data_IF_690446792906
#
_entry.id   IF_690446792906
#
_cell.length_a   1.000
_cell.length_b   1.000
_cell.length_c   1.000
_cell.angle_alpha   90.00
_cell.angle_beta   90.00
_cell.angle_gamma   90.00
#
_symmetry.space_group_name_H-M   'P 1'
#
loop_
_entity.id
_entity.type
_entity.pdbx_description
1 polymer ?
#
# COMPACT_ATOMS: atom_id res chain seq x y z
N UNK A 1 -16.42 -11.72 -8.14
CA UNK A 1 -14.81 -10.56 -8.72
C UNK A 1 -15.20 -10.38 -7.13
N UNK A 2 -13.27 -10.21 -6.55
CA UNK A 2 -13.58 -9.55 -5.33
C UNK A 2 -13.01 -8.16 -5.60
N UNK A 3 -13.20 -6.92 -5.54
CA UNK A 3 -13.44 -5.89 -5.45
C UNK A 3 -12.46 -5.10 -5.26
N UNK A 4 -11.21 -4.24 -6.01
CA UNK A 4 -10.21 -4.23 -5.78
C UNK A 4 -8.74 -5.27 -6.50
N UNK A 5 -9.59 -5.91 -7.17
CA UNK A 5 -8.86 -7.24 -7.75
C UNK A 5 -9.37 -7.58 -8.91
N UNK A 6 -8.70 -7.39 -10.09
CA UNK A 6 -8.83 -8.18 -11.57
C UNK A 6 -7.84 -9.79 -11.67
N UNK A 7 -8.95 -10.27 -11.97
CA UNK A 7 -7.95 -11.85 -12.56
C UNK A 7 -8.15 -11.98 -14.53
N UNK A 8 -6.61 -12.18 -14.72
CA UNK A 8 -6.30 -11.91 -15.98
C UNK A 8 -5.95 -13.08 -16.97
N UNK A 9 -6.44 -13.47 -17.55
CA UNK A 9 -5.58 -14.49 -18.27
C UNK A 9 -4.60 -14.21 -19.24
N UNK A 10 -3.38 -14.50 -19.47
CA UNK A 10 -2.55 -14.33 -20.23
C UNK A 10 -2.03 -15.86 -20.89
N UNK A 11 -2.57 -15.39 -22.35
CA UNK A 11 -2.50 -16.49 -23.91
C UNK A 11 -0.79 -16.19 -24.31
N UNK A 12 -0.21 -17.39 -24.08
CA UNK A 12 1.58 -16.83 -25.10
C UNK A 12 1.50 -17.84 -26.16
N UNK A 13 0.49 -18.36 -26.35
CA UNK A 13 0.29 -18.89 -27.57
C UNK A 13 1.07 -18.81 -28.70
N UNK A 14 2.14 -17.29 -29.43
CA UNK A 14 2.67 -17.19 -30.26
C UNK A 14 3.74 -16.46 -29.85
N UNK A 15 3.76 -17.08 -28.37
CA UNK A 15 5.48 -16.27 -27.62
C UNK A 15 6.21 -17.23 -26.88
N UNK A 16 7.30 -17.83 -27.00
CA UNK A 16 8.14 -18.46 -26.15
C UNK A 16 8.92 -17.90 -25.12
N UNK A 17 9.28 -16.61 -25.34
CA UNK A 17 9.91 -16.31 -24.55
C UNK A 17 9.77 -15.64 -23.22
N UNK A 18 10.78 -14.97 -22.57
CA UNK A 18 9.88 -13.99 -21.54
C UNK A 18 8.93 -12.63 -21.30
N UNK A 19 7.88 -12.68 -20.53
CA UNK A 19 7.44 -11.68 -20.61
C UNK A 19 7.27 -10.87 -19.09
N UNK A 20 6.54 -9.92 -18.80
CA UNK A 20 6.20 -9.06 -17.94
C UNK A 20 4.68 -8.78 -18.17
N UNK A 21 3.78 -8.09 -16.70
CA UNK A 21 2.77 -7.39 -16.83
C UNK A 21 2.82 -6.59 -16.19
N UNK A 22 2.31 -5.42 -16.22
CA UNK A 22 1.76 -4.36 -15.42
C UNK A 22 0.45 -4.26 -15.27
N UNK A 23 0.00 -3.18 -14.36
CA UNK A 23 -1.38 -2.61 -14.39
C UNK A 23 -1.30 -1.15 -14.04
N UNK A 24 -1.62 -0.11 -15.09
CA UNK A 24 -1.66 1.10 -14.64
C UNK A 24 -3.00 2.20 -14.76
N UNK A 25 -2.95 3.43 -14.40
CA UNK A 25 -4.47 3.70 -14.58
C UNK A 25 -4.54 4.44 -15.77
N UNK A 26 -6.01 4.54 -16.59
CA UNK A 26 -6.24 4.52 -18.35
C UNK A 26 -5.70 5.65 -18.35
N UNK A 27 -4.93 6.59 -17.28
CA UNK A 27 -5.10 7.93 -16.91
C UNK A 27 -3.15 8.34 -17.55
N UNK A 28 -2.77 7.35 -16.68
CA UNK A 28 -1.52 6.84 -17.30
C UNK A 28 -1.34 6.57 -18.24
N UNK A 29 -1.96 5.76 -18.75
CA UNK A 29 -1.89 4.55 -20.19
C UNK A 29 -1.78 5.62 -21.08
N UNK A 30 -3.29 6.76 -20.91
CA UNK A 30 -3.91 7.74 -21.98
C UNK A 30 -1.97 9.05 -22.07
N UNK A 31 -1.77 8.75 -21.05
CA UNK A 31 -0.52 10.17 -21.14
C UNK A 31 0.88 9.66 -21.45
N UNK A 32 1.41 8.30 -21.98
CA UNK A 32 2.03 7.79 -22.87
C UNK A 32 1.98 7.94 -23.93
N UNK A 33 2.94 8.91 -24.29
CA UNK A 33 3.35 8.99 -26.32
C UNK A 33 3.11 7.88 -26.84
N UNK A 34 3.75 6.61 -26.41
CA UNK A 34 3.51 5.47 -27.66
C UNK A 34 3.95 4.26 -26.44
N UNK A 35 3.84 2.87 -26.92
CA UNK A 35 4.31 1.82 -26.40
C UNK A 35 5.33 1.91 -25.78
N UNK A 36 6.70 2.41 -26.17
CA UNK A 36 8.20 2.41 -25.46
C UNK A 36 7.67 3.56 -24.07
N UNK A 37 6.90 4.02 -24.24
CA UNK A 37 6.87 4.76 -23.34
C UNK A 37 6.11 3.92 -22.00
N UNK A 38 5.00 3.15 -22.47
CA UNK A 38 4.11 2.17 -21.41
C UNK A 38 5.44 1.29 -20.93
N UNK A 39 6.02 0.67 -21.74
CA UNK A 39 6.93 -0.22 -21.20
C UNK A 39 7.68 0.42 -20.13
N UNK A 40 8.61 1.46 -20.49
CA UNK A 40 9.35 2.46 -19.64
C UNK A 40 8.98 2.31 -17.78
N UNK A 41 7.58 3.22 -18.40
CA UNK A 41 7.04 3.91 -16.96
C UNK A 41 6.62 2.39 -16.01
N UNK A 42 6.21 1.13 -17.05
CA UNK A 42 6.01 -0.07 -15.95
C UNK A 42 7.61 -0.53 -15.48
N UNK A 43 8.50 -0.86 -15.86
CA UNK A 43 9.64 -1.23 -15.84
C UNK A 43 10.71 -0.50 -15.06
N UNK A 44 10.26 0.93 -14.97
CA UNK A 44 10.53 1.83 -13.68
C UNK A 44 10.13 1.97 -12.77
N UNK A 45 8.66 1.58 -12.50
CA UNK A 45 8.00 1.78 -11.41
C UNK A 45 7.87 0.13 -10.91
N UNK A 46 8.24 -1.01 -11.85
CA UNK A 46 8.84 -2.01 -10.78
C UNK A 46 10.32 -2.12 -9.95
N UNK A 47 10.99 -1.50 -10.24
CA UNK A 47 12.54 -1.15 -9.96
C UNK A 47 12.38 0.02 -9.00
N UNK A 48 11.90 0.97 -9.31
CA UNK A 48 11.82 2.15 -7.61
C UNK A 48 10.63 1.32 -6.63
N UNK A 49 9.81 0.15 -6.88
CA UNK A 49 9.34 -0.54 -5.96
C UNK A 49 9.87 -1.66 -4.89
N UNK A 50 10.84 -1.55 -5.80
CA UNK A 50 12.25 -2.61 -5.61
C UNK A 50 13.56 -1.96 -5.15
N UNK A 51 13.17 -0.70 -4.75
CA UNK A 51 14.98 -0.14 -4.60
C UNK A 51 15.62 -0.53 -3.04
N UNK A 52 14.82 -1.31 -2.07
CA UNK A 52 15.60 -1.60 -0.94
C UNK A 52 16.45 -2.67 -1.82
N UNK A 53 15.81 -3.72 -2.35
CA UNK A 53 16.35 -4.72 -2.59
C UNK A 53 17.72 -4.48 -3.60
N UNK A 54 17.87 -3.17 -4.38
CA UNK A 54 19.05 -2.65 -4.76
C UNK A 54 20.30 -2.18 -4.09
N UNK A 55 19.66 -1.37 -2.82
CA UNK A 55 20.35 -0.91 -1.98
C UNK A 55 21.12 -2.05 -1.24
N UNK A 56 20.05 -3.23 -0.67
CA UNK A 56 20.94 -4.37 -0.35
C UNK A 56 21.62 -5.33 -1.11
N UNK A 57 22.47 -4.61 -2.80
CA UNK A 57 22.90 -5.29 -3.63
C UNK A 57 22.26 -6.31 -4.52
N UNK A 58 20.93 -6.08 -4.18
CA UNK A 58 20.33 -6.55 -5.79
C UNK A 58 20.96 -5.44 -7.11
N UNK A 59 20.91 -5.97 -8.69
CA UNK A 59 20.97 -5.28 -9.72
C UNK A 59 19.59 -5.20 -10.22
N UNK A 60 19.23 -4.20 -11.11
CA UNK A 60 17.87 -3.88 -11.61
C UNK A 60 17.87 -5.06 -12.91
N UNK A 61 19.06 -6.03 -12.63
CA UNK A 61 18.30 -7.02 -13.82
C UNK A 61 18.15 -8.23 -13.20
N UNK A 62 18.48 -8.40 -11.51
CA UNK A 62 18.31 -9.63 -10.92
C UNK A 62 17.04 -9.08 -10.32
N UNK A 63 16.45 -7.74 -10.04
CA UNK A 63 14.86 -7.41 -10.22
C UNK A 63 13.75 -7.70 -10.92
N UNK A 64 14.08 -7.53 -12.22
CA UNK A 64 13.49 -8.03 -13.81
C UNK A 64 13.60 -9.54 -13.63
N UNK A 65 14.58 -9.94 -13.76
CA UNK A 65 15.01 -11.27 -14.14
C UNK A 65 13.76 -12.13 -12.90
N UNK A 66 14.18 -11.79 -11.39
CA UNK A 66 12.91 -12.62 -10.72
C UNK A 66 11.38 -12.57 -10.84
N UNK A 67 10.76 -11.48 -11.75
CA UNK A 67 9.56 -11.16 -12.00
C UNK A 67 9.27 -11.73 -13.43
N UNK A 68 10.18 -11.91 -14.31
CA UNK A 68 9.70 -12.62 -16.05
C UNK A 68 8.75 -13.95 -15.81
N UNK A 69 7.79 -13.96 -16.62
CA UNK A 69 7.01 -15.11 -16.69
C UNK A 69 7.21 -15.94 -17.75
N UNK A 70 6.72 -17.32 -18.06
CA UNK A 70 6.86 -17.90 -19.40
C UNK A 70 5.61 -18.99 -19.41
N UNK A 71 5.12 -18.95 -20.63
CA UNK A 71 4.33 -19.54 -21.13
C UNK A 71 2.54 -19.11 -20.66
N UNK A 72 1.90 -19.64 -20.83
CA UNK A 72 0.17 -18.79 -19.93
C UNK A 72 0.16 -18.99 -19.23
N UNK A 73 -0.77 -18.20 -18.44
CA UNK A 73 -0.74 -18.23 -17.00
C UNK A 73 -2.41 -17.46 -16.90
N UNK A 74 -2.97 -17.62 -15.30
CA UNK A 74 -3.78 -16.72 -14.67
C UNK A 74 -3.36 -16.03 -13.87
N UNK A 75 -2.91 -14.56 -13.86
CA UNK A 75 -2.32 -13.68 -12.97
C UNK A 75 -3.47 -12.66 -12.43
N UNK A 76 -3.86 -12.55 -11.21
CA UNK A 76 -4.57 -11.80 -9.97
C UNK A 76 -3.48 -9.86 -10.15
N UNK A 77 -4.45 -8.74 -11.00
CA UNK A 77 -3.75 -7.61 -10.33
C UNK A 77 -5.23 -7.49 -8.81
N UNK A 78 -3.68 -6.58 -7.73
CA UNK A 78 -4.91 -6.83 -6.67
C UNK A 78 -4.16 -4.81 -6.44
N UNK A 79 -4.83 -4.07 -5.77
CA UNK A 79 -4.62 -2.75 -5.15
C UNK A 79 -4.92 -1.62 -5.95
N UNK A 80 -6.22 -1.96 -6.44
CA UNK A 80 -6.52 -1.12 -7.31
C UNK A 80 -7.55 -0.49 -7.06
N UNK A 81 -8.08 1.07 -7.24
CA UNK A 81 -8.45 1.95 -6.49
C UNK A 81 -9.72 2.08 -7.03
N UNK A 82 -10.99 1.99 -6.25
CA UNK A 82 -12.75 2.26 -6.55
C UNK A 82 -12.80 3.28 -7.58
N UNK A 83 -13.92 3.05 -8.16
CA UNK A 83 -14.16 3.85 -9.51
C UNK A 83 -13.53 4.49 -10.26
N UNK A 84 -12.33 3.51 -10.42
CA UNK A 84 -10.78 3.78 -11.21
C UNK A 84 -10.79 3.22 -12.55
N UNK A 85 -10.70 3.61 -13.46
CA UNK A 85 -10.39 3.00 -15.23
C UNK A 85 -8.91 2.08 -14.59
N UNK A 86 -8.21 1.46 -15.41
CA UNK A 86 -7.29 0.59 -15.31
C UNK A 86 -6.74 0.02 -16.94
N UNK A 87 -6.07 0.01 -17.10
CA UNK A 87 -5.04 -1.18 -18.58
C UNK A 87 -3.88 -1.86 -17.97
N UNK A 88 -4.47 -2.90 -18.17
CA UNK A 88 -3.50 -4.14 -17.97
C UNK A 88 -2.65 -4.51 -19.13
N UNK A 89 -1.33 -4.15 -19.28
CA UNK A 89 -0.42 -4.16 -20.06
C UNK A 89 0.26 -5.56 -20.06
N UNK A 90 0.64 -6.27 -21.18
CA UNK A 90 1.43 -7.54 -21.34
C UNK A 90 2.55 -7.29 -22.33
N UNK A 91 3.42 -7.41 -22.36
CA UNK A 91 4.73 -6.87 -22.85
C UNK A 91 5.96 -8.23 -22.59
N UNK A 92 6.64 -8.67 -23.87
CA UNK A 92 7.71 -9.49 -23.93
C UNK A 92 8.77 -8.60 -23.72
N UNK A 93 9.80 -8.91 -22.24
CA UNK A 93 10.86 -8.28 -22.14
C UNK A 93 11.77 -9.50 -21.75
N UNK A 94 12.99 -8.84 -21.25
CA UNK A 94 14.12 -9.29 -20.68
C UNK A 94 14.52 -8.36 -19.92
N UNK A 95 15.84 -9.30 -18.74
CA UNK A 95 16.59 -8.52 -18.16
C UNK A 95 17.31 -7.26 -18.53
N UNK A 96 17.41 -7.52 -19.70
CA UNK A 96 18.25 -6.12 -19.91
C UNK A 96 17.06 -4.94 -20.48
N UNK A 97 16.27 -4.77 -19.89
CA UNK A 97 15.17 -3.91 -20.36
C UNK A 97 14.50 -3.46 -21.74
N UNK A 98 14.63 -4.96 -22.60
CA UNK A 98 14.88 -4.44 -23.47
C UNK A 98 13.20 -4.71 -23.94
N UNK A 99 12.33 -4.00 -24.83
CA UNK A 99 11.20 -4.39 -25.18
C UNK A 99 11.22 -5.34 -26.36
N UNK A 100 10.39 -6.49 -26.48
CA UNK A 100 10.83 -7.81 -27.93
C UNK A 100 9.76 -7.90 -28.49
N UNK A 101 8.14 -7.04 -28.27
CA UNK A 101 7.32 -7.50 -28.64
C UNK A 101 6.04 -6.12 -28.65
N UNK A 102 5.39 -5.94 -29.42
CA UNK A 102 4.67 -4.34 -29.10
C UNK A 102 3.42 -5.12 -27.54
N UNK A 103 3.10 -3.78 -27.34
CA UNK A 103 2.60 -3.98 -25.82
C UNK A 103 0.97 -4.43 -25.70
N UNK A 104 0.58 -5.76 -25.43
CA UNK A 104 -0.83 -5.90 -25.28
C UNK A 104 -1.81 -5.68 -23.97
N UNK A 105 -3.30 -4.91 -24.58
CA UNK A 105 -4.08 -4.27 -23.24
C UNK A 105 -5.26 -4.88 -22.93
N UNK A 106 -5.81 -4.69 -21.93
CA UNK A 106 -7.09 -5.28 -21.50
C UNK A 106 -7.65 -3.86 -20.77
N UNK A 107 -8.27 -3.32 -21.21
CA UNK A 107 -8.88 -1.99 -19.91
C UNK A 107 -10.33 -2.96 -19.02
N UNK A 108 -10.54 -1.86 -18.09
CA UNK A 108 -10.79 -2.29 -16.95
C UNK A 108 -11.47 -1.44 -16.07
N UNK A 109 -12.82 -1.50 -15.54
CA UNK A 109 -13.19 -0.11 -14.69
C UNK A 109 -13.20 -1.11 -13.23
N UNK A 110 -12.74 -0.37 -12.39
CA UNK A 110 -12.94 -1.12 -10.98
C UNK A 110 -14.40 -0.14 -10.32
N UNK A 111 -15.29 -0.91 -10.43
CA UNK A 111 -16.54 -0.36 -10.00
C UNK A 111 -16.16 0.28 -8.44
N UNK A 112 -17.61 1.91 -8.09
CA UNK A 112 -17.29 2.29 -7.55
C UNK A 112 -17.61 1.60 -5.93
N UNK A 113 -17.12 1.98 -4.96
CA UNK A 113 -17.88 1.56 -3.49
C UNK A 113 -18.56 2.00 -3.05
N UNK A 114 -19.59 1.35 -2.36
CA UNK A 114 -20.60 2.40 -1.52
C UNK A 114 -19.80 2.59 -0.09
N UNK A 115 -19.57 3.91 0.03
CA UNK A 115 -18.93 4.94 1.46
C UNK A 115 -20.27 3.97 2.33
N UNK A 116 -18.88 3.55 3.57
CA UNK A 116 -19.70 3.31 4.95
C UNK A 116 -19.91 4.67 5.87
N UNK A 117 -20.76 4.96 6.19
CA UNK A 117 -21.61 5.84 7.34
C UNK A 117 -20.20 6.06 8.02
N UNK A 118 -19.95 7.51 8.11
CA UNK A 118 -18.85 8.38 8.88
C UNK A 118 -18.68 7.58 10.18
N UNK A 119 -17.76 6.32 10.26
CA UNK A 119 -17.51 5.38 11.52
C UNK A 119 -16.75 6.24 12.54
N UNK A 120 -17.16 6.92 12.98
CA UNK A 120 -16.43 7.70 14.36
C UNK A 120 -15.88 6.44 15.61
N UNK A 121 -14.34 6.08 15.22
CA UNK A 121 -13.90 5.43 15.69
C UNK A 121 -13.41 6.47 17.29
N UNK A 122 -13.04 5.75 18.63
CA UNK A 122 -12.82 6.25 19.73
C UNK A 122 -10.99 5.82 20.11
N UNK A 123 -10.11 6.68 20.78
CA UNK A 123 -8.83 6.08 21.23
C UNK A 123 -9.81 6.30 23.23
N UNK A 124 -9.15 5.55 24.13
CA UNK A 124 -9.70 6.00 25.37
C UNK A 124 -8.45 5.71 26.42
N UNK A 125 -7.79 4.54 26.24
CA UNK A 125 -6.94 4.28 26.99
C UNK A 125 -5.46 4.44 26.44
N UNK A 126 -4.65 5.43 26.90
CA UNK A 126 -3.92 5.72 26.04
C UNK A 126 -2.65 5.78 27.57
N UNK A 127 -1.13 4.83 27.33
CA UNK A 127 0.02 4.96 28.54
C UNK A 127 1.36 5.20 27.41
N UNK A 128 2.09 5.95 28.00
CA UNK A 128 3.13 6.40 27.34
C UNK A 128 4.39 6.11 28.67
N UNK A 129 5.03 5.01 28.64
CA UNK A 129 5.92 4.74 29.43
C UNK A 129 7.31 5.22 28.73
N UNK A 130 8.36 6.04 29.03
CA UNK A 130 9.73 5.81 29.12
C UNK A 130 10.75 4.77 29.61
N UNK A 131 10.89 4.01 29.12
CA UNK A 131 11.56 2.33 29.21
C UNK A 131 12.89 2.70 28.90
N UNK A 132 13.36 3.96 28.21
CA UNK A 132 15.18 4.15 28.34
C UNK A 132 15.10 5.53 27.86
N UNK A 133 16.21 6.08 28.21
CA UNK A 133 16.72 7.59 27.53
C UNK A 133 16.45 7.89 25.79
N UNK A 134 16.51 7.05 25.38
CA UNK A 134 16.42 6.65 23.84
C UNK A 134 14.67 6.01 23.35
N UNK A 135 14.28 5.78 24.37
CA UNK A 135 13.26 4.76 24.57
C UNK A 135 11.80 5.05 24.85
N UNK A 136 10.76 4.86 23.99
CA UNK A 136 9.31 4.84 25.28
C UNK A 136 8.51 4.00 24.63
N UNK A 137 8.24 2.80 25.31
CA UNK A 137 6.61 2.43 25.08
C UNK A 137 5.60 2.88 25.15
N UNK A 138 4.60 3.05 23.82
CA UNK A 138 3.03 3.68 23.97
C UNK A 138 2.33 2.39 23.70
N UNK A 139 1.22 2.44 24.56
CA UNK A 139 0.30 1.74 24.48
C UNK A 139 -1.48 2.75 24.26
N UNK A 140 -2.08 2.31 23.47
CA UNK A 140 -2.89 2.72 23.18
C UNK A 140 -4.40 1.84 22.87
N UNK A 141 -5.71 2.51 22.92
CA UNK A 141 -6.84 1.17 22.61
C UNK A 141 -7.62 2.38 21.72
N UNK A 142 -7.72 1.03 21.01
CA UNK A 142 -8.81 2.16 19.76
C UNK A 142 -10.54 0.98 20.29
N UNK A 143 -11.41 1.71 20.13
CA UNK A 143 -12.66 1.42 19.61
C UNK A 143 -13.75 1.35 18.33
N UNK A 144 -14.18 0.85 18.28
CA UNK A 144 -15.29 1.01 17.02
C UNK A 144 -16.14 1.52 17.96
N UNK A 145 -17.63 2.58 17.30
CA UNK A 145 -18.91 2.24 18.03
C UNK A 145 -19.56 1.01 17.90
N UNK A 146 -20.29 0.86 19.18
CA UNK A 146 -21.35 -0.07 20.34
C UNK A 146 -21.94 -0.90 19.21
N UNK A 147 -22.34 0.00 17.72
CA UNK A 147 -23.25 -0.04 16.85
C UNK A 147 -22.48 -0.53 15.51
N UNK A 148 -21.52 -0.48 15.56
CA UNK A 148 -20.63 -1.04 14.56
C UNK A 148 -19.86 -2.78 14.58
N UNK A 149 -20.73 -3.22 13.46
CA UNK A 149 -20.28 -4.84 13.12
C UNK A 149 -19.45 -5.15 12.55
N UNK A 150 -18.89 -3.89 11.38
CA UNK A 150 -17.51 -4.39 10.77
C UNK A 150 -16.17 -4.23 10.94
N UNK A 151 -15.52 -4.48 10.32
CA UNK A 151 -13.97 -4.39 10.72
C UNK A 151 -12.98 -3.02 10.55
N UNK A 152 -12.37 -2.79 10.85
CA UNK A 152 -11.44 -1.64 10.88
C UNK A 152 -9.77 -2.10 11.25
N UNK A 153 -8.78 -1.49 10.71
CA UNK A 153 -7.70 -1.16 10.46
C UNK A 153 -6.99 -0.43 11.46
N UNK A 154 -5.81 -0.25 11.77
CA UNK A 154 -5.40 0.67 12.54
C UNK A 154 -3.59 0.78 12.35
N UNK A 155 -2.89 2.04 12.21
CA UNK A 155 -1.67 2.23 11.80
C UNK A 155 -1.34 3.94 13.08
N UNK A 156 -0.19 3.95 12.63
CA UNK A 156 -0.06 5.23 13.28
C UNK A 156 1.56 5.83 12.58
N UNK A 157 1.48 6.96 12.40
CA UNK A 157 2.68 7.99 12.07
C UNK A 157 3.48 8.98 12.92
N UNK A 158 4.67 8.74 13.08
CA UNK A 158 5.26 9.97 13.31
C UNK A 158 4.44 11.66 12.17
N UNK A 159 4.61 12.16 13.22
CA UNK A 159 4.20 13.92 12.61
C UNK A 159 5.04 14.30 11.11
N UNK A 160 6.15 13.74 11.25
CA UNK A 160 6.88 14.56 10.36
C UNK A 160 6.66 13.47 8.89
N UNK A 161 5.98 12.53 9.31
CA UNK A 161 5.78 11.28 8.19
C UNK A 161 4.00 11.77 7.75
N UNK A 162 3.70 12.36 8.56
CA UNK A 162 2.19 13.10 8.41
C UNK A 162 2.34 13.71 7.58
N UNK A 163 3.05 15.28 8.19
CA UNK A 163 2.88 16.65 7.44
C UNK A 163 3.76 16.30 6.16
N UNK A 164 4.53 15.58 5.59
CA UNK A 164 5.21 15.49 4.27
C UNK A 164 4.24 14.70 3.36
N UNK A 165 3.06 13.63 4.33
CA UNK A 165 2.43 13.42 3.23
C UNK A 165 0.80 14.15 3.10
N UNK A 166 0.19 14.69 3.60
CA UNK A 166 -0.83 15.64 4.31
C UNK A 166 0.04 16.88 2.85
N UNK A 167 0.98 16.79 2.41
CA UNK A 167 1.34 17.94 1.55
C UNK A 167 1.91 17.84 0.28
N UNK A 168 2.24 16.25 0.01
CA UNK A 168 3.28 16.19 -1.42
C UNK A 168 3.38 14.57 -1.54
N UNK A 169 2.82 14.12 -2.94
CA UNK A 169 3.38 12.96 -3.38
C UNK A 169 3.24 13.41 -4.80
N UNK A 170 2.11 13.17 -5.44
CA UNK A 170 1.60 13.02 -6.77
C UNK A 170 1.21 14.42 -7.60
N UNK A 171 1.49 15.93 -6.74
CA UNK A 171 0.41 16.80 -6.98
C UNK A 171 -1.14 16.74 -7.27
N UNK A 172 -1.56 15.48 -6.50
CA UNK A 172 -2.97 15.29 -5.97
C UNK A 172 -2.67 15.31 -4.06
N UNK A 173 -3.87 15.56 -3.85
CA UNK A 173 -4.10 15.61 -2.57
C UNK A 173 -4.69 13.94 -2.70
N UNK A 174 -3.87 12.99 -1.75
CA UNK A 174 -4.00 12.09 -1.73
C UNK A 174 -4.71 11.76 0.46
N UNK A 175 -5.79 11.59 0.69
CA UNK A 175 -5.74 11.38 2.03
C UNK A 175 -5.04 10.78 2.92
N UNK A 176 -4.87 11.40 3.74
CA UNK A 176 -3.86 9.97 4.90
C UNK A 176 -4.30 8.96 5.35
N UNK A 177 -5.39 8.83 4.92
CA UNK A 177 -6.36 7.39 5.13
C UNK A 177 -6.12 6.13 3.64
N UNK A 178 -5.94 6.97 2.84
CA UNK A 178 -5.09 6.14 1.46
C UNK A 178 -3.89 6.01 1.56
N UNK A 179 -2.92 6.70 1.69
CA UNK A 179 -1.45 6.33 2.18
C UNK A 179 -1.36 5.14 3.53
N UNK A 180 -1.83 5.73 4.75
CA UNK A 180 -1.50 4.43 5.53
C UNK A 180 -2.06 3.48 5.84
N UNK A 181 -2.80 2.76 4.19
CA UNK A 181 -3.15 1.92 3.94
C UNK A 181 -2.13 1.48 2.94
N UNK A 182 -1.75 2.19 1.91
CA UNK A 182 -0.81 2.01 1.31
C UNK A 182 0.66 1.43 1.60
N UNK A 183 0.79 2.26 2.52
CA UNK A 183 2.11 2.20 3.40
C UNK A 183 2.23 0.71 3.95
N UNK A 184 1.23 0.70 4.76
CA UNK A 184 1.03 -0.42 5.53
C UNK A 184 1.15 -1.65 4.22
N UNK A 185 0.48 -1.84 3.29
CA UNK A 185 0.21 -3.02 1.94
C UNK A 185 1.71 -2.83 1.26
N UNK A 186 3.00 -1.56 1.30
CA UNK A 186 3.74 -1.57 -0.03
C UNK A 186 4.94 -2.01 1.03
N UNK A 187 5.07 -1.77 2.70
CA UNK A 187 5.87 -2.70 3.67
C UNK A 187 5.21 -4.17 3.28
N UNK A 188 4.28 -4.67 3.20
CA UNK A 188 4.12 -5.71 2.67
C UNK A 188 4.46 -6.18 1.30
N UNK A 189 4.48 -5.40 0.06
CA UNK A 189 4.47 -5.88 -0.85
C UNK A 189 6.07 -6.60 -0.91
N UNK A 190 7.28 -5.62 -0.05
CA UNK A 190 7.98 -6.10 -0.17
C UNK A 190 8.25 -7.68 -0.25
N UNK A 191 6.94 -8.40 0.66
CA UNK A 191 7.29 -9.90 1.13
C UNK A 191 5.96 -10.67 0.40
N UNK A 192 5.43 -10.02 -0.63
CA UNK A 192 4.28 -10.36 -1.91
C UNK A 192 4.78 -11.81 -2.54
N UNK A 193 6.11 -12.13 -3.24
CA UNK A 193 6.40 -13.33 -3.13
C UNK A 193 6.22 -14.41 -1.91
N UNK A 194 5.90 -14.13 -1.11
CA UNK A 194 5.69 -15.25 0.12
C UNK A 194 4.54 -14.83 1.18
N UNK A 195 3.57 -13.60 0.67
CA UNK A 195 2.59 -13.76 1.94
C UNK A 195 1.31 -13.13 1.13
N UNK A 196 0.28 -14.01 1.44
CA UNK A 196 -1.08 -14.61 0.90
C UNK A 196 -1.78 -13.03 1.98
N UNK A 197 -2.81 -12.83 1.12
CA UNK A 197 -3.08 -11.36 1.01
C UNK A 197 -4.24 -11.78 2.47
N UNK A 198 -4.93 -13.13 2.56
CA UNK A 198 -5.47 -13.61 3.62
C UNK A 198 -4.75 -13.30 4.49
N UNK A 199 -3.50 -13.60 5.38
CA UNK A 199 -2.95 -13.60 6.33
C UNK A 199 -2.93 -11.92 6.82
N UNK A 200 -2.57 -10.96 6.07
CA UNK A 200 -2.47 -9.64 6.30
C UNK A 200 -4.06 -9.30 7.07
N UNK A 201 -5.36 -9.79 5.80
CA UNK A 201 -6.98 -9.71 6.73
C UNK A 201 -6.68 -10.56 7.80
N UNK A 202 -6.48 -11.62 8.33
CA UNK A 202 -6.75 -12.44 9.50
C UNK A 202 -5.85 -11.59 10.65
N UNK A 203 -4.78 -10.77 10.39
CA UNK A 203 -3.97 -10.52 11.45
C UNK A 203 -3.82 -9.05 11.71
N UNK A 204 -4.46 -7.94 10.47
CA UNK A 204 -4.41 -6.77 10.81
C UNK A 204 -5.59 -5.80 10.63
N UNK A 205 -6.66 -6.56 10.45
CA UNK A 205 -8.10 -5.79 11.26
C UNK A 205 -8.43 -6.59 12.29
N UNK A 206 -9.53 -5.64 12.88
CA UNK A 206 -9.69 -5.87 14.23
C UNK A 206 -11.72 -5.77 14.18
N UNK A 207 -12.55 -6.53 15.15
CA UNK A 207 -13.60 -5.48 15.49
C UNK A 207 -13.80 -5.63 16.91
N UNK A 208 -15.49 -4.06 17.29
CA UNK A 208 -15.52 -3.97 18.39
C UNK A 208 -13.48 -3.45 18.91
N UNK A 209 -12.90 -4.40 19.74
CA UNK A 209 -11.38 -3.12 20.24
C UNK A 209 -10.35 -4.26 20.12
N UNK A 210 -9.29 -3.15 20.04
CA UNK A 210 -7.89 -3.24 19.91
C UNK A 210 -7.24 -2.75 20.84
N UNK A 211 -6.19 -2.98 22.03
CA UNK A 211 -4.92 -2.21 22.04
C UNK A 211 -3.83 -2.95 21.63
N UNK A 212 -3.16 -1.53 21.76
CA UNK A 212 -1.90 -1.78 20.65
C UNK A 212 -0.66 -1.34 21.41
N UNK A 213 0.45 -2.26 21.59
CA UNK A 213 1.97 -1.42 22.03
C UNK A 213 2.42 -1.40 21.43
N UNK A 214 3.41 -0.03 20.62
CA UNK A 214 4.71 0.38 20.09
C UNK A 214 6.14 0.58 20.98
N UNK A 215 7.02 0.51 20.52
CA UNK A 215 8.06 1.35 21.05
C UNK A 215 8.71 2.42 19.69
N UNK A 216 8.85 3.48 20.65
CA UNK A 216 9.01 4.74 19.43
C UNK A 216 10.36 5.04 20.18
N UNK A 217 11.82 5.31 19.48
CA UNK A 217 12.52 6.57 19.42
C UNK A 217 12.35 7.90 19.99
N UNK A 218 12.79 7.94 21.28
CA UNK A 218 12.38 9.45 21.79
C UNK A 218 13.75 10.67 21.13
N UNK A 219 13.25 10.92 20.88
CA UNK A 219 14.04 12.45 19.87
C UNK A 219 14.42 13.59 21.49
N UNK A 220 15.23 14.66 21.06
CA UNK A 220 15.30 15.96 21.96
C UNK A 220 14.22 16.34 22.32
N UNK A 221 12.98 16.70 21.55
CA UNK A 221 12.01 17.76 21.77
C UNK A 221 11.16 16.36 21.63
N UNK A 222 10.29 16.60 21.80
CA UNK A 222 8.47 15.93 22.12
C UNK A 222 8.37 15.31 20.51
N UNK A 223 7.78 14.06 20.55
CA UNK A 223 7.34 13.56 19.73
C UNK A 223 6.27 13.74 19.16
N UNK A 224 5.58 13.83 18.05
CA UNK A 224 3.63 13.66 17.80
C UNK A 224 3.55 12.44 17.40
N UNK A 225 3.08 11.98 17.70
CA UNK A 225 2.74 10.15 16.95
C UNK A 225 0.96 10.44 16.68
N UNK A 226 0.41 10.68 15.37
CA UNK A 226 -0.53 10.36 14.82
C UNK A 226 -1.66 9.15 15.05
N UNK A 227 -2.42 8.35 15.74
CA UNK A 227 -3.25 7.13 15.51
C UNK A 227 -4.00 7.55 14.28
N UNK A 228 -4.59 6.37 13.63
CA UNK A 228 -5.77 6.53 12.37
C UNK A 228 -6.22 5.28 12.85
N UNK A 229 -7.68 4.73 12.64
CA UNK A 229 -8.38 3.91 13.18
C UNK A 229 -9.54 4.36 11.49
N UNK A 230 -9.46 3.16 10.40
CA UNK A 230 -10.10 3.17 9.27
C UNK A 230 -11.11 1.67 9.09
N UNK A 231 -12.22 2.32 8.93
CA UNK A 231 -13.48 1.13 8.57
C UNK A 231 -12.87 0.36 7.12
N UNK A 232 -12.66 -0.81 7.03
CA UNK A 232 -12.44 -1.54 6.42
C UNK A 232 -13.20 -2.60 5.83
N UNK A 233 -14.04 -2.97 4.19
CA UNK A 233 -14.92 -4.33 3.81
C UNK A 233 -13.68 -5.46 3.75
N UNK A 234 -14.27 -6.13 4.43
CA UNK A 234 -13.66 -7.64 4.70
C UNK A 234 -13.52 -8.60 3.77
N UNK A 235 -14.45 -8.05 2.36
CA UNK A 235 -14.42 -8.28 0.87
C UNK A 235 -13.71 -7.67 0.07
N UNK A 236 -12.78 -6.51 0.03
CA UNK A 236 -12.46 -5.64 -0.61
C UNK A 236 -11.40 -5.50 -0.75
N UNK A 237 -10.32 -5.80 0.39
CA UNK A 237 -8.60 -5.65 0.95
C UNK A 237 -8.58 -3.92 0.30
N UNK A 238 -9.09 -2.99 1.08
CA UNK A 238 -9.34 -1.77 0.73
C UNK A 238 -10.10 -1.26 2.00
N UNK A 239 -9.18 0.05 2.04
CA UNK A 239 -10.24 0.66 3.13
C UNK A 239 -11.66 1.45 2.57
N UNK A 240 -12.67 0.74 3.04
CA UNK A 240 -13.94 2.02 3.01
C UNK A 240 -13.52 3.26 2.85
N UNK A 241 -13.60 3.84 2.04
CA UNK A 241 -13.63 5.82 2.10
C UNK A 241 -14.73 5.75 3.45
N UNK A 242 -13.99 6.11 4.32
CA UNK A 242 -14.48 6.67 5.32
C UNK A 242 -13.18 7.37 6.14
N UNK A 243 -13.52 8.44 6.89
CA UNK A 243 -12.93 9.54 7.52
C UNK A 243 -11.84 8.47 8.16
N UNK A 244 -10.52 8.66 8.84
CA UNK A 244 -10.00 8.33 9.56
C UNK A 244 -10.52 9.07 10.73
N UNK A 245 -10.41 8.03 11.97
CA UNK A 245 -10.14 9.14 13.30
C UNK A 245 -8.96 9.21 13.44
N UNK A 246 -8.48 10.28 13.42
CA UNK A 246 -7.00 10.79 13.85
C UNK A 246 -7.02 11.33 15.50
N UNK A 247 -6.12 10.69 15.90
CA UNK A 247 -5.54 10.77 17.50
C UNK A 247 -4.51 11.33 17.70
N UNK A 248 -3.58 12.62 18.35
CA UNK A 248 -2.81 12.70 18.67
C UNK A 248 -2.30 12.26 20.03
N UNK A 249 -0.87 11.86 19.90
CA UNK A 249 -0.20 11.03 21.29
C UNK A 249 1.18 11.93 21.17
N UNK A 250 1.33 12.49 22.80
CA UNK A 250 3.01 13.39 22.72
C UNK A 250 3.56 12.12 23.38
N UNK A 251 5.12 12.13 23.01
CA UNK A 251 5.96 11.09 23.32
C UNK A 251 7.18 12.01 23.86
N UNK A 252 7.22 12.08 25.45
CA UNK A 252 8.35 13.38 26.12
C UNK A 252 9.58 13.10 25.55
N UNK A 253 10.18 14.25 24.81
CA UNK A 253 11.47 14.33 24.38
C UNK A 253 12.53 13.94 25.67
N UNK A 254 13.60 13.90 25.46
CA UNK A 254 14.94 13.79 26.31
C UNK A 254 15.76 14.71 26.67
N UNK A 255 15.24 16.14 26.64
CA UNK A 255 15.84 17.19 26.95
C UNK A 255 17.19 17.28 26.18
N UNK A 256 17.96 18.65 26.18
CA UNK A 256 18.94 19.14 25.82
C UNK A 256 20.43 18.87 26.18
N UNK A 257 19.94 17.41 27.69
CA UNK A 257 21.38 17.28 28.48
C UNK A 257 21.86 16.10 27.67
N UNK A 258 22.31 16.16 26.30
CA UNK A 258 23.24 15.10 25.52
C UNK A 258 24.93 15.61 25.83
#
# INVERSE_FOLDING_TARGET
MIPGKVDVHIDTKDYSGTYFYGCITKEEYDACADEKAVFDRIINRLIALNSNLIENGWTETDVIGAVLKTGSMDMSVSYLRPDTEYVVCVFGCNTSKALLTDVSTAEFKVPAQDMVDDVQFTIGDVDVKVTAQTLASVTYTVRAPEDYDGLFFVCSLDKAVYDAYNNSYTGEEIPVEEYCWYDYFDMFNYYIEYVDLSWIFENAVWSGEITYQENKARQQQDTIMYVYAIAVDGQYCMPRQSKASVFEIVIPGYGEDL
#
